data_IF_515039829312
#
_entry.id   IF_515039829312
#
_cell.length_a   1.000
_cell.length_b   1.000
_cell.length_c   1.000
_cell.angle_alpha   90.00
_cell.angle_beta   90.00
_cell.angle_gamma   90.00
#
_symmetry.space_group_name_H-M   'P 1'
#
loop_
_entity.id
_entity.type
_entity.pdbx_description
1 polymer ?
#
# COMPACT_ATOMS: atom_id res chain seq x y z
N UNK A 1 -0.18 9.76 -18.20
CA UNK A 1 0.07 8.25 -17.83
C UNK A 1 -0.38 7.94 -16.33
N UNK A 2 -0.98 7.39 -16.16
CA UNK A 2 -1.42 6.88 -14.68
C UNK A 2 -0.56 5.81 -14.21
N UNK A 3 0.88 5.87 -13.31
CA UNK A 3 1.21 4.43 -12.80
C UNK A 3 1.29 4.52 -11.02
N UNK A 4 0.51 3.14 -10.40
CA UNK A 4 0.45 2.93 -9.52
C UNK A 4 1.45 1.91 -9.16
N UNK A 5 2.87 2.29 -8.00
CA UNK A 5 3.69 1.04 -7.58
C UNK A 5 3.59 1.16 -6.35
N UNK A 6 3.06 -0.05 -5.78
CA UNK A 6 2.81 -0.31 -4.26
C UNK A 6 3.94 -1.42 -3.84
N UNK A 7 5.16 -1.34 -4.66
CA UNK A 7 6.33 -2.04 -4.43
C UNK A 7 7.28 -0.89 -4.25
N UNK A 8 7.64 -0.29 -2.89
CA UNK A 8 8.48 0.37 -2.76
C UNK A 8 9.17 -0.16 -1.45
N UNK A 9 10.78 0.21 -1.35
CA UNK A 9 11.67 -0.40 -0.34
C UNK A 9 11.21 0.09 0.77
N UNK A 10 11.32 -0.90 1.68
CA UNK A 10 11.49 -0.25 3.38
C UNK A 10 12.48 0.06 4.10
N UNK A 11 12.24 1.30 4.43
CA UNK A 11 13.34 1.95 5.15
C UNK A 11 13.78 1.30 6.61
N UNK A 12 15.05 0.46 6.50
CA UNK A 12 15.21 -0.41 7.89
C UNK A 12 15.83 0.35 9.01
N UNK A 13 15.13 1.48 9.30
CA UNK A 13 15.50 2.12 10.87
C UNK A 13 14.17 1.37 11.62
N UNK A 14 14.74 1.02 12.76
CA UNK A 14 14.45 0.44 14.22
C UNK A 14 13.85 1.57 14.61
N UNK A 15 14.42 2.71 14.79
CA UNK A 15 13.64 4.21 15.83
C UNK A 15 12.24 4.80 14.97
N UNK A 16 12.11 3.84 13.39
CA UNK A 16 11.02 4.95 12.54
C UNK A 16 10.31 3.47 12.20
N UNK A 17 10.53 2.26 11.65
CA UNK A 17 9.84 1.13 11.05
C UNK A 17 9.77 -0.21 11.98
N UNK A 18 9.24 -0.81 12.30
CA UNK A 18 9.05 -1.88 13.09
C UNK A 18 8.50 -3.39 12.35
N UNK A 19 9.46 -4.08 11.79
CA UNK A 19 8.78 -5.24 11.44
C UNK A 19 8.69 -6.18 12.20
N UNK A 20 7.23 -6.97 12.68
CA UNK A 20 6.88 -8.04 13.51
C UNK A 20 7.62 -8.82 12.84
N UNK A 21 8.40 -9.93 13.95
CA UNK A 21 8.83 -11.10 13.49
C UNK A 21 7.57 -12.16 13.68
N UNK A 22 7.35 -13.42 13.53
CA UNK A 22 6.79 -14.68 14.06
C UNK A 22 5.93 -14.50 15.54
N UNK A 23 6.78 -14.29 15.82
CA UNK A 23 6.99 -14.17 17.72
C UNK A 23 6.24 -12.77 18.50
N UNK A 24 5.96 -12.06 17.40
CA UNK A 24 5.39 -10.69 17.55
C UNK A 24 6.14 -9.50 18.21
N UNK A 25 7.67 -9.67 18.24
CA UNK A 25 8.66 -8.76 18.81
C UNK A 25 9.00 -7.75 16.99
N UNK A 26 9.47 -6.72 17.89
CA UNK A 26 10.43 -5.83 16.46
C UNK A 26 11.18 -5.80 16.08
N UNK A 27 11.54 -6.50 14.92
CA UNK A 27 12.71 -6.26 14.38
C UNK A 27 13.19 -5.76 13.01
N UNK A 28 14.22 -5.88 12.80
CA UNK A 28 14.91 -5.48 11.25
C UNK A 28 14.63 -6.28 10.18
N UNK A 29 14.64 -5.93 8.77
CA UNK A 29 14.64 -6.66 7.63
C UNK A 29 16.11 -7.99 8.07
N UNK A 30 16.95 -7.79 8.11
CA UNK A 30 18.18 -8.09 8.29
C UNK A 30 17.86 -9.55 9.36
N UNK A 31 17.20 -9.40 10.26
CA UNK A 31 16.58 -10.29 11.19
C UNK A 31 15.59 -11.15 10.86
N UNK A 32 15.07 -10.74 9.58
CA UNK A 32 13.91 -11.69 9.23
C UNK A 32 14.29 -12.90 8.30
N UNK A 33 14.70 -13.35 8.09
CA UNK A 33 15.83 -13.79 7.33
C UNK A 33 15.75 -13.97 5.98
N UNK A 34 16.41 -14.88 5.07
CA UNK A 34 17.06 -14.34 3.99
C UNK A 34 16.16 -14.61 2.63
N UNK A 35 14.77 -15.11 3.07
CA UNK A 35 13.55 -14.52 1.87
C UNK A 35 13.14 -12.85 1.64
N UNK A 36 12.84 -12.39 3.13
CA UNK A 36 12.76 -11.15 3.83
C UNK A 36 14.13 -10.24 2.60
N UNK A 37 15.21 -10.44 3.15
CA UNK A 37 16.20 -9.73 2.25
C UNK A 37 16.10 -10.03 0.99
N UNK A 38 16.39 -11.07 0.51
CA UNK A 38 15.78 -11.38 -1.11
C UNK A 38 14.91 -10.34 -1.89
N UNK A 39 13.69 -10.45 -0.72
CA UNK A 39 12.69 -9.27 -1.51
C UNK A 39 12.48 -8.04 -1.18
N UNK A 40 13.54 -7.18 -0.22
CA UNK A 40 13.93 -6.34 0.03
C UNK A 40 14.66 -5.25 -1.14
N UNK A 41 15.84 -6.50 -1.52
CA UNK A 41 16.55 -6.36 -2.49
C UNK A 41 15.91 -5.98 -3.97
N UNK A 42 14.65 -7.13 -3.76
CA UNK A 42 14.04 -7.22 -5.49
C UNK A 42 13.47 -5.67 -5.47
N UNK A 43 12.92 -5.63 -4.23
CA UNK A 43 12.37 -3.81 -3.94
C UNK A 43 13.27 -2.55 -4.36
N UNK A 44 14.47 -2.76 -4.19
CA UNK A 44 15.52 -1.47 -4.12
C UNK A 44 15.58 -1.59 -5.54
N UNK A 45 15.90 -2.99 -6.42
CA UNK A 45 15.64 -3.08 -8.09
C UNK A 45 15.27 -2.78 -8.55
N UNK A 46 13.59 -2.77 -8.54
CA UNK A 46 12.81 -2.39 -9.03
C UNK A 46 12.73 -0.89 -8.65
N UNK A 47 12.73 -0.14 -7.48
CA UNK A 47 12.73 1.29 -7.34
C UNK A 47 13.61 2.19 -8.56
N UNK A 48 15.12 1.23 -8.54
CA UNK A 48 16.36 2.47 -9.42
C UNK A 48 15.68 1.86 -11.08
N UNK A 49 15.28 0.98 -11.28
CA UNK A 49 14.58 0.36 -12.71
C UNK A 49 13.50 1.92 -13.01
N UNK A 50 12.27 1.31 -11.70
CA UNK A 50 11.56 2.39 -12.47
C UNK A 50 11.61 3.95 -12.56
N UNK A 51 12.58 4.25 -11.40
CA UNK A 51 12.85 5.70 -11.67
C UNK A 51 13.84 6.04 -13.05
N UNK A 52 14.60 5.39 -13.61
CA UNK A 52 15.38 5.42 -14.94
C UNK A 52 14.19 5.16 -15.44
N UNK A 53 13.17 4.32 -15.82
CA UNK A 53 12.39 4.24 -17.01
C UNK A 53 11.14 5.33 -17.01
N UNK A 54 11.01 6.02 -15.91
CA UNK A 54 10.38 7.57 -15.41
C UNK A 54 11.09 8.43 -16.41
N UNK A 55 12.67 8.92 -16.38
CA UNK A 55 12.97 10.28 -16.63
C UNK A 55 13.16 10.02 -18.13
N UNK A 56 13.94 8.57 -18.43
CA UNK A 56 13.56 8.55 -20.15
C UNK A 56 12.73 8.59 -20.78
N UNK A 57 11.24 8.12 -20.06
CA UNK A 57 9.77 8.49 -20.82
C UNK A 57 10.02 9.82 -20.73
N UNK A 58 10.11 10.63 -19.70
CA UNK A 58 9.95 11.77 -19.50
C UNK A 58 10.61 13.08 -20.47
N UNK A 59 11.88 12.26 -20.84
CA UNK A 59 12.54 12.99 -21.88
C UNK A 59 11.96 12.66 -23.10
N UNK A 60 11.48 11.67 -24.06
CA UNK A 60 11.31 10.96 -24.90
C UNK A 60 9.33 11.55 -25.07
N UNK A 61 8.67 11.83 -24.06
CA UNK A 61 7.32 12.42 -24.16
C UNK A 61 7.37 13.47 -22.97
N UNK A 62 7.53 14.54 -23.34
CA UNK A 62 7.15 15.75 -22.55
C UNK A 62 5.76 16.24 -22.29
N UNK A 63 4.87 16.51 -23.68
CA UNK A 63 4.34 16.50 -23.70
C UNK A 63 3.17 15.64 -22.68
N UNK A 64 3.57 14.56 -21.98
CA UNK A 64 2.75 13.62 -21.62
C UNK A 64 2.75 13.94 -19.79
N UNK A 65 2.01 14.20 -18.91
CA UNK A 65 1.51 14.41 -17.76
C UNK A 65 1.81 13.01 -17.11
N UNK A 66 3.21 12.83 -16.40
CA UNK A 66 2.76 11.21 -15.62
C UNK A 66 2.99 11.29 -14.17
N UNK A 67 1.94 10.69 -13.73
CA UNK A 67 1.32 10.83 -12.35
C UNK A 67 1.63 9.33 -11.76
N UNK A 68 2.94 9.30 -10.61
CA UNK A 68 3.37 8.38 -9.86
C UNK A 68 2.77 8.33 -8.61
N UNK A 69 1.80 7.53 -8.67
CA UNK A 69 1.42 6.96 -7.20
C UNK A 69 1.90 5.93 -5.86
N UNK A 70 2.47 6.14 -4.82
CA UNK A 70 3.40 5.16 -4.16
C UNK A 70 3.02 5.45 -3.28
N UNK A 71 3.14 4.35 -1.92
CA UNK A 71 2.85 4.56 -0.91
C UNK A 71 4.36 4.80 -0.20
N UNK A 72 4.03 5.93 0.94
CA UNK A 72 5.57 6.70 1.33
C UNK A 72 6.52 5.44 2.01
N UNK A 73 7.95 6.29 2.14
CA UNK A 73 9.03 4.90 2.76
C UNK A 73 8.62 4.46 4.29
N UNK A 74 7.74 5.16 4.64
CA UNK A 74 7.76 4.71 6.45
C UNK A 74 6.60 4.08 6.57
N UNK A 75 5.49 3.36 5.41
CA UNK A 75 4.55 2.59 5.12
C UNK A 75 5.03 1.36 4.97
N UNK A 76 5.92 0.75 5.94
CA UNK A 76 6.32 -0.48 6.03
C UNK A 76 5.23 -1.51 6.60
N UNK A 77 4.44 -1.20 7.28
CA UNK A 77 2.99 -1.69 8.20
C UNK A 77 2.37 -2.60 6.22
N UNK A 78 2.83 -1.59 5.52
CA UNK A 78 2.55 -2.61 4.06
C UNK A 78 3.05 -3.83 3.62
N UNK A 79 4.41 -4.20 4.53
CA UNK A 79 5.01 -4.65 3.82
C UNK A 79 4.53 -6.87 5.20
N UNK A 80 3.65 -6.24 5.46
CA UNK A 80 2.71 -7.40 6.44
C UNK A 80 1.96 -8.33 5.18
N UNK A 81 1.75 -8.15 4.04
CA UNK A 81 1.51 -8.64 3.16
C UNK A 81 1.73 -10.16 2.96
N UNK A 82 1.22 -11.18 3.88
CA UNK A 82 1.10 -12.47 3.63
C UNK A 82 0.52 -13.12 4.66
N UNK A 83 0.11 -12.44 6.25
CA UNK A 83 0.01 -12.75 7.57
C UNK A 83 -1.73 -13.79 6.96
N UNK A 84 -1.64 -14.65 7.66
CA UNK A 84 -2.87 -15.73 7.33
C UNK A 84 -3.97 -15.17 8.75
N UNK A 85 -3.88 -14.09 9.63
CA UNK A 85 -4.85 -13.63 10.25
C UNK A 85 -5.44 -12.55 9.33
N UNK A 86 -6.77 -12.72 9.95
CA UNK A 86 -7.80 -11.94 8.71
C UNK A 86 -7.79 -10.36 9.41
N UNK A 87 -7.62 -10.44 10.68
CA UNK A 87 -7.37 -8.99 11.75
C UNK A 87 -6.25 -7.99 10.90
N UNK A 88 -5.36 -8.55 10.99
CA UNK A 88 -4.26 -7.84 10.72
C UNK A 88 -4.42 -7.59 9.16
N UNK A 89 -4.81 -8.15 8.42
CA UNK A 89 -5.33 -8.00 6.32
C UNK A 89 -6.53 -6.91 6.82
N UNK A 90 -7.02 -6.48 7.72
CA UNK A 90 -7.93 -5.55 7.49
C UNK A 90 -7.11 -4.12 8.07
N UNK A 91 -6.57 -4.73 9.45
CA UNK A 91 -5.34 -3.03 9.46
C UNK A 91 -4.82 -2.81 8.46
N UNK A 92 -3.88 -3.35 7.79
CA UNK A 92 -3.20 -3.21 6.31
C UNK A 92 -4.21 -2.54 5.76
N UNK A 93 -5.35 -3.08 5.11
CA UNK A 93 -6.37 -2.91 4.61
C UNK A 93 -6.38 -1.04 4.86
N UNK A 94 -7.22 -0.61 5.87
CA UNK A 94 -7.65 0.22 6.90
C UNK A 94 -6.32 1.17 6.57
N UNK A 95 -5.06 0.93 7.03
CA UNK A 95 -3.97 2.21 7.03
C UNK A 95 -3.34 2.28 5.53
N UNK A 96 -3.46 1.16 4.81
CA UNK A 96 -3.29 1.60 2.96
C UNK A 96 -3.95 2.47 2.69
N UNK A 97 -5.33 2.43 2.85
CA UNK A 97 -6.68 3.26 2.27
C UNK A 97 -6.57 4.87 3.34
N UNK A 98 -6.54 5.16 4.32
CA UNK A 98 -6.67 5.95 5.04
C UNK A 98 -5.37 7.24 4.58
N UNK A 99 -3.88 6.17 4.08
CA UNK A 99 -2.47 6.82 3.49
C UNK A 99 -2.84 7.52 2.20
N UNK A 100 -3.28 6.37 1.57
CA UNK A 100 -3.95 7.18 0.09
C UNK A 100 -5.03 8.04 -0.26
N UNK A 101 -5.83 8.13 0.64
CA UNK A 101 -7.00 9.19 1.15
C UNK A 101 -6.08 10.38 1.39
N UNK A 102 -5.06 10.56 2.37
CA UNK A 102 -3.99 11.82 3.10
C UNK A 102 -3.20 12.19 1.73
N UNK A 103 -2.83 11.35 1.32
CA UNK A 103 -2.09 11.83 0.07
C UNK A 103 -2.78 12.88 -1.21
N UNK A 104 -4.20 11.90 -1.58
CA UNK A 104 -5.33 12.66 -2.25
C UNK A 104 -5.64 14.37 -1.56
N UNK A 105 -6.05 14.45 -0.76
CA UNK A 105 -6.76 15.49 0.12
C UNK A 105 -5.24 16.37 0.11
N UNK A 106 -4.02 16.12 0.51
CA UNK A 106 -2.71 16.89 0.58
C UNK A 106 -2.70 17.41 -0.84
N UNK A 107 -2.92 16.62 -2.14
CA UNK A 107 -2.10 17.21 -3.28
C UNK A 107 -3.35 16.96 -4.23
N UNK A 108 -4.79 17.78 -3.66
CA UNK A 108 -5.58 17.74 -4.14
C UNK A 108 -5.64 18.97 -5.07
N UNK A 109 -5.42 20.01 -5.05
CA UNK A 109 -5.43 20.83 -6.47
C UNK A 109 -4.71 20.44 -7.64
N UNK A 110 -3.10 19.96 -7.09
CA UNK A 110 -2.05 19.56 -8.19
C UNK A 110 -2.68 18.83 -8.80
N UNK A 111 -3.78 17.83 -8.57
CA UNK A 111 -4.16 16.64 -8.96
C UNK A 111 -4.92 16.87 -10.08
N UNK A 112 -6.22 18.16 -9.49
CA UNK A 112 -6.88 18.53 -10.15
C UNK A 112 -6.70 19.53 -11.54
N UNK A 113 -5.38 20.18 -11.22
CA UNK A 113 -4.80 21.16 -12.20
C UNK A 113 -4.45 19.87 -13.23
N UNK A 114 -3.63 18.73 -12.77
CA UNK A 114 -3.44 17.85 -14.04
C UNK A 114 -4.15 17.29 -14.51
N UNK A 115 -5.59 16.69 -14.02
CA UNK A 115 -6.70 16.37 -14.48
C UNK A 115 -7.75 16.85 -15.41
N UNK A 116 -7.49 18.28 -15.02
CA UNK A 116 -7.97 19.24 -15.74
C UNK A 116 -7.37 19.18 -17.35
N UNK A 117 -6.44 19.43 -17.49
CA UNK A 117 -6.04 19.67 -18.73
C UNK A 117 -6.09 17.89 -19.95
N UNK A 118 -6.90 16.98 -19.17
CA UNK A 118 -7.14 16.03 -20.29
C UNK A 118 -8.33 16.28 -19.96
N UNK A 119 -9.31 17.17 -19.45
CA UNK A 119 -10.80 16.90 -19.64
C UNK A 119 -11.17 16.24 -18.65
N UNK A 120 -10.93 15.71 -17.41
CA UNK A 120 -11.02 14.97 -16.14
C UNK A 120 -11.25 15.92 -14.92
N UNK A 121 -12.66 15.82 -15.10
CA UNK A 121 -12.91 16.03 -13.23
C UNK A 121 -12.81 15.37 -12.29
N UNK A 122 -12.00 15.49 -11.08
CA UNK A 122 -12.15 15.19 -9.87
C UNK A 122 -12.40 15.30 -8.75
N UNK A 123 -13.13 15.02 -7.37
CA UNK A 123 -13.72 15.28 -6.26
C UNK A 123 -13.05 14.27 -4.95
N UNK A 124 -13.29 14.80 -4.15
CA UNK A 124 -12.71 13.91 -3.00
C UNK A 124 -13.79 13.68 -2.10
N UNK A 125 -15.26 13.72 -2.62
CA UNK A 125 -16.54 13.51 -1.77
C UNK A 125 -16.61 11.87 -1.69
N UNK A 126 -15.90 11.10 -1.64
CA UNK A 126 -16.16 9.55 -1.96
C UNK A 126 -14.88 9.32 -1.30
N UNK A 127 -14.06 9.83 -0.53
CA UNK A 127 -12.73 9.77 0.00
C UNK A 127 -13.41 9.65 1.89
N UNK A 128 -13.35 8.46 2.58
CA UNK A 128 -13.83 8.26 4.22
C UNK A 128 -12.84 7.43 4.32
N UNK A 129 -11.89 8.71 5.83
CA UNK A 129 -11.75 7.80 6.52
C UNK A 129 -12.01 6.57 7.32
N UNK A 130 -11.06 5.82 8.05
CA UNK A 130 -11.86 4.25 8.47
C UNK A 130 -12.61 3.44 8.44
N UNK A 131 -13.05 3.81 6.64
CA UNK A 131 -13.76 2.42 6.62
C UNK A 131 -13.73 1.29 6.51
N UNK A 132 -12.49 0.37 6.43
CA UNK A 132 -12.58 -0.65 7.02
C UNK A 132 -12.48 -1.24 8.32
N UNK A 133 -12.59 -0.45 9.30
CA UNK A 133 -12.85 -0.97 11.10
C UNK A 133 -13.76 -1.23 10.97
N UNK A 134 -14.53 -0.56 10.19
CA UNK A 134 -16.27 -1.41 10.19
C UNK A 134 -16.36 -2.39 9.95
N UNK A 135 -15.51 -2.95 9.10
CA UNK A 135 -16.08 -4.10 8.40
C UNK A 135 -15.27 -5.34 9.88
N UNK A 136 -14.28 -4.91 10.58
CA UNK A 136 -13.37 -5.66 11.49
C UNK A 136 -14.39 -5.83 12.48
N UNK A 137 -15.16 -5.14 13.41
CA UNK A 137 -16.01 -4.95 13.89
C UNK A 137 -17.58 -5.81 14.02
N UNK A 138 -17.59 -5.84 13.15
CA UNK A 138 -19.13 -6.64 12.31
C UNK A 138 -18.93 -8.26 13.59
N UNK A 139 -19.50 -8.59 14.14
CA UNK A 139 -20.11 -9.73 14.86
C UNK A 139 -19.86 -10.75 13.43
N UNK A 140 -19.21 -11.89 13.97
CA UNK A 140 -18.72 -12.72 13.08
C UNK A 140 -19.87 -14.24 13.55
N UNK A 141 -21.19 -13.61 12.33
CA UNK A 141 -22.29 -14.77 11.99
C UNK A 141 -21.38 -16.27 12.09
N UNK A 142 -21.22 -17.06 12.90
CA UNK A 142 -21.01 -18.55 12.54
C UNK A 142 -22.34 -19.04 12.16
N UNK A 143 -22.71 -19.16 11.30
CA UNK A 143 -23.04 -20.07 9.90
C UNK A 143 -22.36 -21.93 10.85
N UNK A 144 -22.76 -22.60 11.22
CA UNK A 144 -22.78 -23.40 11.88
C UNK A 144 -23.73 -24.55 10.44
N UNK A 145 -22.91 -24.55 9.85
CA UNK A 145 -23.29 -26.08 8.58
C UNK A 145 -22.96 -27.40 9.10
N UNK A 146 -24.34 -27.99 9.74
CA UNK A 146 -24.99 -28.61 10.22
C UNK A 146 -25.34 -30.01 8.74
N UNK A 147 -24.12 -30.51 9.08
CA UNK A 147 -24.30 -31.65 7.78
C UNK A 147 -24.81 -32.88 8.39
N UNK A 148 -26.45 -32.73 7.74
CA UNK A 148 -27.47 -33.64 7.96
C UNK A 148 -26.85 -35.26 7.14
N UNK A 149 -26.51 -35.97 7.92
CA UNK A 149 -26.02 -37.30 7.78
C UNK A 149 -27.54 -37.90 7.98
N UNK A 150 -27.78 -38.66 6.25
CA UNK A 150 -28.83 -39.06 6.08
C UNK A 150 -28.06 -40.68 5.91
N UNK A 151 -29.19 -41.47 7.12
CA UNK A 151 -29.33 -42.90 7.40
C UNK A 151 -30.06 -43.76 6.04
#
# INVERSE_FOLDING_TARGET
MLMVNPTVPVYNDRTVVCIPTVRGHCSSITETGFPNIAEQVSRINLRVKLELARDMYRQRHPDVDLLLIEPGPMESTLFLYGSMNFSERVQVLNYGYNSAAFFFMENFEKLKECFAKHDREVSLEHIRTDRFLEMATRPKTRRRYTMKIYR
#
